data_IF_666004517265
#
_entry.id   IF_666004517265
#
_cell.length_a   1.000
_cell.length_b   1.000
_cell.length_c   1.000
_cell.angle_alpha   90.00
_cell.angle_beta   90.00
_cell.angle_gamma   90.00
#
_symmetry.space_group_name_H-M   'P 1'
#
loop_
_entity.id
_entity.type
_entity.pdbx_description
1 polymer ?
#
# COMPACT_ATOMS: atom_id res chain seq x y z
N UNK A 1 36.18 30.68 -13.30
CA UNK A 1 36.12 28.88 -13.82
C UNK A 1 35.60 28.41 -12.62
N UNK A 2 36.32 27.82 -12.24
CA UNK A 2 36.05 27.46 -10.64
C UNK A 2 34.25 27.02 -9.99
N UNK A 3 34.13 28.30 -9.85
CA UNK A 3 33.10 28.75 -9.12
C UNK A 3 31.77 28.71 -9.82
N UNK A 4 31.78 28.58 -11.04
CA UNK A 4 30.80 28.30 -12.15
C UNK A 4 30.42 26.89 -12.24
N UNK A 5 31.52 25.93 -12.62
CA UNK A 5 31.08 24.30 -11.95
C UNK A 5 30.77 24.03 -11.07
N UNK A 6 30.88 24.68 -9.78
CA UNK A 6 30.72 23.85 -8.71
C UNK A 6 29.07 24.83 -8.39
N UNK A 7 28.18 25.76 -8.47
CA UNK A 7 26.95 26.21 -8.60
C UNK A 7 26.81 25.27 -9.52
N UNK A 8 26.65 25.02 -10.92
CA UNK A 8 25.89 24.28 -11.63
C UNK A 8 25.65 22.88 -11.41
N UNK A 9 26.49 22.16 -10.52
CA UNK A 9 25.91 20.37 -9.75
C UNK A 9 25.79 21.06 -9.00
N UNK A 10 25.61 22.05 -7.53
CA UNK A 10 24.66 22.69 -6.13
C UNK A 10 22.90 22.15 -7.28
N UNK A 11 22.96 22.94 -8.10
CA UNK A 11 21.54 23.48 -8.62
C UNK A 11 21.42 21.80 -9.39
N UNK A 12 22.00 21.05 -9.81
CA UNK A 12 21.74 20.02 -11.01
C UNK A 12 21.36 18.91 -9.45
N UNK A 13 21.84 19.20 -8.26
CA UNK A 13 21.33 18.07 -7.48
C UNK A 13 20.06 18.31 -6.81
N UNK A 14 19.92 19.57 -6.70
CA UNK A 14 18.89 20.37 -5.82
C UNK A 14 17.47 20.07 -6.51
N UNK A 15 17.69 19.97 -8.00
CA UNK A 15 16.44 19.87 -8.92
C UNK A 15 16.26 18.24 -9.31
N UNK A 16 16.94 17.48 -9.37
CA UNK A 16 16.84 15.98 -9.38
C UNK A 16 15.90 15.05 -7.96
N UNK A 17 16.49 15.68 -6.85
CA UNK A 17 16.01 15.78 -5.46
C UNK A 17 14.47 16.03 -5.28
N UNK A 18 14.18 17.35 -6.30
CA UNK A 18 12.61 17.82 -5.88
C UNK A 18 12.14 17.02 -6.81
N UNK A 19 12.72 16.65 -8.02
CA UNK A 19 11.70 15.72 -9.05
C UNK A 19 11.55 13.86 -8.95
N UNK A 20 12.54 13.79 -8.08
CA UNK A 20 12.22 12.37 -7.22
C UNK A 20 11.23 12.33 -6.38
N UNK A 21 10.87 13.60 -5.68
CA UNK A 21 10.13 13.59 -4.65
C UNK A 21 8.86 13.51 -5.26
N UNK A 22 8.66 14.78 -6.23
CA UNK A 22 7.08 15.09 -7.06
C UNK A 22 6.89 13.76 -7.60
N UNK A 23 8.04 12.84 -8.20
CA UNK A 23 7.88 11.38 -8.84
C UNK A 23 6.90 10.33 -7.72
N UNK A 24 7.37 10.56 -6.63
CA UNK A 24 6.57 9.36 -5.55
C UNK A 24 5.18 9.75 -5.21
N UNK A 25 5.16 11.26 -4.92
CA UNK A 25 3.86 11.74 -4.54
C UNK A 25 3.09 11.50 -5.39
N UNK A 26 3.36 11.66 -6.59
CA UNK A 26 2.33 11.35 -7.72
C UNK A 26 2.07 9.38 -7.59
N UNK A 27 3.06 8.85 -7.47
CA UNK A 27 2.84 7.25 -7.84
C UNK A 27 1.88 6.63 -6.26
N UNK A 28 2.08 7.87 -5.24
CA UNK A 28 1.17 7.36 -4.23
C UNK A 28 -0.08 7.77 -4.14
N UNK A 29 -0.49 8.92 -4.84
CA UNK A 29 -1.95 9.36 -5.22
C UNK A 29 -2.17 7.86 -6.25
N UNK A 30 -1.67 7.29 -7.16
CA UNK A 30 -1.92 6.34 -7.86
C UNK A 30 -2.21 5.25 -6.98
N UNK A 31 -1.58 4.73 -6.01
CA UNK A 31 -1.96 3.84 -4.84
C UNK A 31 -3.63 4.00 -4.42
N UNK A 32 -3.27 5.37 -4.07
CA UNK A 32 -4.67 5.45 -3.68
C UNK A 32 -5.82 5.20 -4.18
N UNK A 33 -5.67 5.46 -5.22
CA UNK A 33 -6.48 5.34 -6.57
C UNK A 33 -7.06 4.20 -6.04
N UNK A 34 -6.02 3.04 -6.66
CA UNK A 34 -5.98 1.96 -7.01
C UNK A 34 -6.36 0.96 -5.97
N UNK A 35 -6.07 1.26 -4.91
CA UNK A 35 -6.63 0.68 -3.34
C UNK A 35 -7.84 0.82 -3.04
N UNK A 36 -8.82 1.82 -3.74
CA UNK A 36 -9.95 2.31 -3.69
C UNK A 36 -11.04 1.32 -4.65
N UNK A 37 -9.96 1.42 -5.84
CA UNK A 37 -10.71 0.51 -6.76
C UNK A 37 -11.47 -0.62 -6.73
N UNK A 38 -9.57 -1.18 -5.78
CA UNK A 38 -9.92 -3.14 -5.73
C UNK A 38 -10.39 -3.04 -4.56
N UNK A 39 -11.08 -2.31 -3.75
CA UNK A 39 -12.07 -2.40 -2.66
C UNK A 39 -13.05 -2.52 -3.30
N UNK A 40 -13.68 -1.71 -3.96
CA UNK A 40 -14.98 -1.16 -4.51
C UNK A 40 -15.14 -2.75 -5.66
N UNK A 41 -14.21 -3.28 -6.24
CA UNK A 41 -14.68 -4.55 -7.05
C UNK A 41 -14.70 -5.81 -5.31
N UNK A 42 -13.36 -5.55 -4.45
CA UNK A 42 -13.73 -6.93 -3.42
C UNK A 42 -15.24 -6.58 -2.95
N UNK A 43 -15.82 -5.76 -2.46
CA UNK A 43 -16.99 -5.12 -2.08
C UNK A 43 -18.69 -5.40 -2.95
N UNK A 44 -18.07 -5.55 -4.39
CA UNK A 44 -19.15 -6.27 -5.03
C UNK A 44 -19.06 -7.86 -5.52
N UNK A 45 -17.91 -8.35 -5.04
CA UNK A 45 -17.77 -9.86 -5.49
C UNK A 45 -18.67 -10.30 -3.49
N UNK A 46 -18.13 -9.60 -2.89
CA UNK A 46 -18.90 -9.82 -1.47
C UNK A 46 -20.25 -9.94 -1.35
N UNK A 47 -21.19 -8.84 -2.17
CA UNK A 47 -22.65 -8.60 -2.27
C UNK A 47 -23.00 -9.45 -3.26
N UNK A 48 -22.40 -9.77 -3.99
CA UNK A 48 -22.51 -11.34 -5.19
C UNK A 48 -22.47 -12.53 -4.84
N UNK A 49 -21.60 -13.13 -3.97
CA UNK A 49 -21.46 -14.13 -3.19
C UNK A 49 -21.40 -14.68 -1.89
N UNK A 50 -21.94 -13.59 -1.26
CA UNK A 50 -21.85 -13.52 0.20
C UNK A 50 -20.58 -13.42 1.10
N UNK A 51 -19.35 -13.44 0.61
CA UNK A 51 -18.12 -13.76 0.96
C UNK A 51 -17.56 -12.70 0.13
N UNK A 52 -15.92 -12.87 1.12
CA UNK A 52 -14.90 -12.04 0.31
C UNK A 52 -14.17 -12.76 -0.44
N UNK A 53 -13.66 -12.51 -1.34
CA UNK A 53 -12.60 -13.64 -2.56
C UNK A 53 -11.67 -14.24 -1.34
N UNK A 54 -10.95 -15.57 -1.82
CA UNK A 54 -9.75 -15.73 -1.18
C UNK A 54 -8.58 -15.03 -1.80
N UNK A 55 -8.86 -14.52 -2.86
CA UNK A 55 -7.54 -13.36 -3.54
C UNK A 55 -8.31 -12.73 -4.36
N UNK A 56 -7.00 -12.33 -4.79
CA UNK A 56 -7.75 -10.84 -5.63
C UNK A 56 -7.41 -11.63 -7.33
N UNK A 57 -7.37 -12.75 -7.40
CA UNK A 57 -7.23 -13.89 -8.60
C UNK A 57 -8.79 -13.85 -9.29
N UNK A 58 -9.77 -14.37 -8.19
CA UNK A 58 -10.93 -14.48 -8.47
C UNK A 58 -11.41 -13.31 -8.98
N UNK A 59 -11.46 -11.84 -8.92
CA UNK A 59 -11.75 -11.01 -9.57
C UNK A 59 -11.28 -10.28 -10.62
N UNK A 60 -9.51 -10.48 -10.73
CA UNK A 60 -9.16 -10.00 -12.18
C UNK A 60 -8.32 -11.08 -12.48
N UNK A 61 -8.26 -11.23 -13.71
CA UNK A 61 -7.81 -12.08 -14.57
C UNK A 61 -5.97 -11.74 -14.84
N UNK A 62 -5.36 -11.25 -14.50
CA UNK A 62 -4.20 -10.88 -14.28
C UNK A 62 -3.85 -9.97 -12.95
N UNK A 63 -2.50 -10.26 -12.23
CA UNK A 63 -2.37 -9.80 -11.22
C UNK A 63 -2.19 -8.25 -10.77
N UNK A 64 -2.58 -7.22 -10.15
CA UNK A 64 -2.77 -5.83 -10.04
C UNK A 64 -1.39 -5.54 -8.75
N UNK A 65 -0.75 -4.73 -9.85
CA UNK A 65 0.93 -4.18 -9.63
C UNK A 65 0.66 -2.97 -9.12
N UNK A 66 1.17 -2.54 -7.88
CA UNK A 66 1.49 -1.10 -7.75
C UNK A 66 2.57 0.09 -8.78
N UNK A 67 2.93 0.87 -8.66
CA UNK A 67 3.85 2.07 -9.17
C UNK A 67 5.46 1.42 -9.19
N UNK A 68 5.77 0.82 -8.27
CA UNK A 68 7.04 -0.01 -7.96
C UNK A 68 6.92 -1.33 -8.45
N UNK A 69 6.25 -1.67 -9.17
CA UNK A 69 6.07 -3.36 -9.87
C UNK A 69 6.28 -4.09 -8.60
N UNK A 70 5.44 -3.56 -7.50
CA UNK A 70 5.00 -4.92 -6.35
C UNK A 70 3.63 -5.19 -6.71
N UNK A 71 3.31 -6.33 -6.42
CA UNK A 71 1.85 -6.80 -6.69
C UNK A 71 0.77 -6.15 -5.18
N UNK A 72 -0.26 -5.90 -5.40
CA UNK A 72 -1.02 -5.69 -4.35
C UNK A 72 -1.01 -7.00 -3.24
N UNK A 73 -1.24 -6.22 -2.45
CA UNK A 73 -1.14 -7.23 -1.23
C UNK A 73 -2.72 -7.36 -0.82
N UNK A 74 -3.19 -8.94 -0.57
CA UNK A 74 -4.60 -9.17 0.05
C UNK A 74 -4.64 -10.30 1.00
N UNK A 75 -5.26 -10.20 1.68
CA UNK A 75 -5.45 -11.35 3.02
C UNK A 75 -6.60 -10.86 3.32
N UNK A 76 -7.75 -12.64 3.05
CA UNK A 76 -9.07 -12.59 3.58
C UNK A 76 -8.93 -13.27 4.93
N UNK A 77 -9.93 -11.83 5.69
CA UNK A 77 -9.49 -12.55 7.78
C UNK A 77 -11.02 -13.26 7.77
N UNK A 78 -12.11 -12.03 7.00
CA UNK A 78 -13.64 -12.85 7.58
C UNK A 78 -14.04 -13.97 6.81
N UNK A 79 -14.33 -15.19 7.46
CA UNK A 79 -14.32 -16.59 6.82
C UNK A 79 -13.42 -17.21 6.24
N UNK A 80 -11.90 -16.54 6.19
CA UNK A 80 -10.90 -16.97 5.27
C UNK A 80 -9.61 -18.02 6.42
N UNK A 81 -8.72 -18.69 5.92
CA UNK A 81 -8.05 -19.84 6.58
C UNK A 81 -7.81 -19.14 8.15
N UNK A 82 -8.04 -19.97 9.22
CA UNK A 82 -7.26 -20.21 10.32
C UNK A 82 -6.37 -19.66 10.96
N UNK A 83 -5.75 -19.62 10.13
CA UNK A 83 -3.90 -19.67 10.54
C UNK A 83 -3.51 -18.25 9.90
N UNK A 84 -4.59 -17.16 9.70
CA UNK A 84 -3.95 -16.18 9.17
C UNK A 84 -3.46 -14.59 10.17
N UNK A 85 -3.31 -15.11 11.24
CA UNK A 85 -3.45 -14.68 12.42
C UNK A 85 -1.76 -13.73 12.60
N UNK A 86 -0.85 -14.41 12.54
CA UNK A 86 0.38 -13.86 12.44
C UNK A 86 0.69 -13.18 11.20
N UNK A 87 -0.19 -13.08 10.45
CA UNK A 87 0.13 -12.57 8.33
C UNK A 87 -0.69 -11.01 8.51
N UNK A 88 -2.03 -11.10 9.49
CA UNK A 88 -2.42 -9.61 9.49
C UNK A 88 -2.28 -8.83 10.14
N UNK A 89 -2.31 -7.61 9.43
CA UNK A 89 -1.93 -6.32 9.76
C UNK A 89 -1.94 -5.37 11.03
N UNK A 90 -1.50 -4.99 12.25
CA UNK A 90 -1.70 -4.94 13.23
C UNK A 90 -0.98 -3.37 13.35
N UNK A 91 -1.76 -2.68 14.17
CA UNK A 91 -1.19 -1.13 14.90
C UNK A 91 -0.90 -1.93 16.31
N UNK A 92 -0.19 -1.85 17.12
CA UNK A 92 0.13 -1.88 18.66
C UNK A 92 -0.17 -3.13 18.70
N UNK A 93 -0.37 -4.14 18.60
CA UNK A 93 -0.75 -5.34 19.29
C UNK A 93 -2.58 -5.46 18.40
N UNK A 94 -2.93 -4.55 17.76
CA UNK A 94 -4.44 -4.44 17.33
C UNK A 94 -4.41 -4.32 15.96
N UNK A 95 -5.62 -6.15 15.54
CA UNK A 95 -5.66 -6.01 13.94
C UNK A 95 -6.05 -4.29 13.38
N UNK A 96 -5.94 -3.95 12.47
CA UNK A 96 -6.63 -3.01 11.78
C UNK A 96 -7.54 -3.16 10.62
N UNK A 97 -7.87 -4.44 10.88
CA UNK A 97 -8.95 -4.57 9.92
C UNK A 97 -9.86 -6.32 10.46
N UNK A 98 -11.59 -6.39 10.20
CA UNK A 98 -11.66 -7.77 10.75
C UNK A 98 -12.52 -8.48 9.13
N UNK A 99 -12.54 -7.31 8.33
CA UNK A 99 -13.02 -7.80 6.66
C UNK A 99 -11.95 -8.68 6.25
N UNK A 100 -10.52 -7.49 5.59
CA UNK A 100 -9.31 -8.05 4.79
C UNK A 100 -8.24 -7.09 4.66
N UNK A 101 -7.34 -7.66 4.70
CA UNK A 101 -6.35 -6.33 4.59
C UNK A 101 -5.85 -6.50 3.01
N UNK A 102 -5.88 -5.04 2.76
CA UNK A 102 -5.57 -4.87 1.19
C UNK A 102 -4.50 -3.46 1.46
N UNK A 103 -3.27 -3.79 1.15
CA UNK A 103 -2.03 -2.40 0.74
C UNK A 103 -0.65 -2.92 -0.19
N UNK A 104 -0.21 -1.75 -0.70
CA UNK A 104 0.98 -1.82 -1.14
C UNK A 104 2.39 -1.71 -0.04
N UNK A 105 3.38 -2.15 -0.17
CA UNK A 105 4.19 -2.33 0.19
C UNK A 105 5.62 -1.05 0.05
N UNK A 106 5.08 -0.12 -0.86
CA UNK A 106 5.82 1.24 -0.79
C UNK A 106 6.88 0.99 -1.60
N UNK A 107 7.62 2.31 -1.78
CA UNK A 107 9.11 2.05 -2.39
C UNK A 107 10.00 1.26 -2.28
N UNK A 108 10.09 0.92 -0.87
CA UNK A 108 11.47 0.20 -0.49
C UNK A 108 10.86 -1.40 -1.13
N UNK A 109 9.44 -1.95 -1.19
CA UNK A 109 8.91 -2.79 -1.51
C UNK A 109 8.97 -4.36 -0.52
N UNK A 110 9.10 -3.38 0.67
CA UNK A 110 9.48 -4.49 1.80
C UNK A 110 8.15 -4.68 2.61
N UNK A 111 7.82 -5.06 3.82
CA UNK A 111 6.73 -5.02 4.85
C UNK A 111 7.29 -5.95 6.01
N UNK A 112 6.19 -5.86 6.93
CA UNK A 112 6.15 -6.28 7.80
C UNK A 112 4.90 -6.69 8.83
N UNK A 113 4.05 -7.57 9.35
CA UNK A 113 3.09 -7.63 9.69
C UNK A 113 2.33 -5.80 10.44
N UNK A 114 3.39 -5.86 11.94
CA UNK A 114 3.38 -4.62 12.66
C UNK A 114 3.31 -3.19 12.13
N UNK A 115 2.44 -2.54 12.01
CA UNK A 115 2.63 -0.88 11.55
C UNK A 115 3.29 -0.70 12.24
N UNK A 116 4.06 -0.67 13.05
CA UNK A 116 5.31 0.50 14.08
C UNK A 116 6.75 -0.46 13.62
N UNK A 117 6.73 -1.50 12.78
CA UNK A 117 7.87 -1.73 12.19
C UNK A 117 8.72 -0.78 11.01
N UNK A 118 9.97 -0.49 11.01
CA UNK A 118 10.29 0.55 10.22
C UNK A 118 9.79 0.37 9.29
N UNK A 119 10.42 -0.90 8.37
CA UNK A 119 9.68 -1.33 6.76
C UNK A 119 8.67 -1.05 6.64
N UNK A 120 7.48 -0.92 7.47
CA UNK A 120 6.20 -0.81 7.27
C UNK A 120 5.55 0.92 7.18
N UNK A 121 6.34 1.52 7.49
CA UNK A 121 6.28 3.15 7.48
C UNK A 121 6.07 3.60 5.98
N UNK A 122 6.69 3.55 4.91
CA UNK A 122 6.45 3.59 3.59
C UNK A 122 4.68 3.08 2.97
N UNK A 123 4.81 2.28 3.61
CA UNK A 123 3.42 1.13 3.16
C UNK A 123 1.81 2.00 2.85
N UNK A 124 1.12 1.72 1.95
CA UNK A 124 0.09 2.58 2.06
C UNK A 124 -1.14 1.72 2.02
N UNK A 125 -2.04 1.60 2.91
CA UNK A 125 -2.66 0.59 3.82
C UNK A 125 -4.39 1.12 3.49
N UNK A 126 -5.39 -0.21 3.59
CA UNK A 126 -6.49 -0.32 3.93
C UNK A 126 -6.58 -0.33 5.42
N UNK A 127 -6.85 0.78 6.29
CA UNK A 127 -6.94 0.05 7.63
C UNK A 127 -8.84 0.78 8.06
N UNK A 128 -9.08 -0.03 9.14
CA UNK A 128 -10.65 0.67 9.63
C UNK A 128 -11.37 0.28 8.92
N UNK A 129 -11.53 -1.02 8.29
CA UNK A 129 -12.45 -1.64 7.44
C UNK A 129 -12.45 -1.08 5.82
N UNK A 130 -12.25 -0.13 5.29
CA UNK A 130 -11.98 0.58 4.25
C UNK A 130 -12.37 2.09 4.75
N UNK A 131 -12.27 2.61 5.86
CA UNK A 131 -12.97 3.94 6.31
C UNK A 131 -11.39 4.70 5.97
N UNK A 132 -10.08 4.28 6.21
CA UNK A 132 -8.95 4.93 6.17
C UNK A 132 -8.28 3.69 4.56
N UNK A 133 -7.35 4.98 3.82
CA UNK A 133 -6.65 4.97 2.76
C UNK A 133 -5.83 5.69 3.10
N UNK A 134 -4.45 4.98 3.47
CA UNK A 134 -3.18 6.24 3.50
C UNK A 134 -2.24 5.57 4.10
N UNK A 135 -1.27 5.94 3.87
CA UNK A 135 0.10 6.07 4.81
C UNK A 135 -0.31 5.61 5.82
N UNK A 136 0.86 4.17 6.48
CA UNK A 136 1.52 3.61 7.15
C UNK A 136 1.22 4.52 8.80
N UNK A 137 2.23 6.20 8.25
CA UNK A 137 2.66 6.83 9.18
C UNK A 137 1.63 8.13 9.56
N UNK A 138 0.49 7.93 8.96
CA UNK A 138 -0.60 8.79 9.35
C UNK A 138 -1.89 7.76 9.88
N UNK A 139 -1.32 6.47 10.10
CA UNK A 139 -2.49 5.34 10.79
C UNK A 139 -1.91 5.77 12.30
N UNK A 140 -2.67 6.26 12.85
CA UNK A 140 -2.81 5.80 14.84
C UNK A 140 -4.26 5.73 15.41
#
# INVERSE_FOLDING_TARGET
>A
MMIGLTIFVLFASVTINTGLALIDKIRSRDVLSDLQAIQIEVDKFYKANGSYPDSLDEIYASPQFDPWDTAYQYLRINGGPKNVTGKQRKYKSLKINSTYDLYSMGPDQETASPLTASISKDDIIRGRNGSFLGYVIDFQ
#
